data_IF_048162536515
#
_entry.id   IF_048162536515
#
_cell.length_a   1.000
_cell.length_b   1.000
_cell.length_c   1.000
_cell.angle_alpha   90.00
_cell.angle_beta   90.00
_cell.angle_gamma   90.00
#
_symmetry.space_group_name_H-M   'P 1'
#
loop_
_entity.id
_entity.type
_entity.pdbx_description
1 polymer ?
#
# COMPACT_ATOMS: atom_id res chain seq x y z
N UNK A 1 -3.15 -23.43 -6.25
CA UNK A 1 -2.09 -22.84 -5.88
C UNK A 1 -2.95 -21.46 -4.74
N UNK A 2 -2.67 -21.33 -3.74
CA UNK A 2 -3.11 -19.91 -3.01
C UNK A 2 -3.03 -19.07 -3.99
N UNK A 3 -3.50 -17.67 -4.34
CA UNK A 3 -3.58 -16.81 -4.70
C UNK A 3 -2.70 -15.32 -4.25
N UNK A 4 -1.82 -15.16 -4.73
CA UNK A 4 -1.09 -13.61 -3.97
C UNK A 4 -2.70 -13.18 -3.56
N UNK A 5 -2.43 -12.38 -2.09
CA UNK A 5 -3.05 -11.79 -1.47
C UNK A 5 -2.84 -10.25 -2.34
N UNK A 6 -4.32 -9.82 -1.98
CA UNK A 6 -4.73 -8.47 -2.56
C UNK A 6 -4.68 -7.88 -1.36
N UNK A 7 -4.32 -6.94 -1.45
CA UNK A 7 -3.53 -5.85 0.18
C UNK A 7 -3.79 -4.34 -0.72
N UNK A 8 -4.96 -3.90 0.34
CA UNK A 8 -5.60 -2.24 0.62
C UNK A 8 -4.61 -1.69 1.30
N UNK A 9 -4.01 -0.44 1.24
CA UNK A 9 -3.31 0.18 2.34
C UNK A 9 -3.93 1.82 1.75
N UNK A 10 -4.25 2.16 3.38
CA UNK A 10 -4.92 3.79 3.28
C UNK A 10 -3.99 4.51 3.96
N UNK A 11 -4.05 5.51 4.26
CA UNK A 11 -3.38 6.45 5.03
C UNK A 11 -4.41 7.92 4.96
N UNK A 12 -4.47 8.49 6.10
CA UNK A 12 -4.96 10.38 6.24
C UNK A 12 -3.88 11.37 6.07
N UNK A 13 -2.75 10.87 5.78
CA UNK A 13 -1.22 11.71 5.42
C UNK A 13 -0.91 12.66 4.04
N UNK A 14 -2.30 11.38 3.19
CA UNK A 14 -2.08 11.71 1.66
C UNK A 14 -1.20 10.71 0.71
N UNK A 15 -1.36 10.68 -0.42
CA UNK A 15 -0.46 9.80 -1.27
C UNK A 15 0.60 9.73 -1.73
N UNK A 16 1.23 10.84 -1.25
CA UNK A 16 2.88 11.09 -1.35
C UNK A 16 3.77 10.89 -0.10
N UNK A 17 3.02 10.76 1.19
CA UNK A 17 3.77 9.97 2.35
C UNK A 17 4.56 9.43 2.46
N UNK A 18 5.92 9.91 2.81
CA UNK A 18 6.88 8.81 2.93
C UNK A 18 6.91 7.50 3.88
N UNK A 19 5.72 7.57 4.69
CA UNK A 19 5.22 6.36 5.96
C UNK A 19 4.63 5.85 4.57
N UNK A 20 3.74 6.24 3.71
CA UNK A 20 2.94 5.21 3.37
C UNK A 20 3.78 4.18 2.00
N UNK A 21 4.89 5.10 1.57
CA UNK A 21 5.31 4.44 0.12
C UNK A 21 6.40 3.32 1.20
N UNK A 22 7.03 3.64 2.12
CA UNK A 22 7.67 2.72 3.02
C UNK A 22 6.94 0.95 3.57
N UNK A 23 5.63 1.85 3.86
CA UNK A 23 5.11 0.16 3.87
C UNK A 23 4.33 0.03 2.47
N UNK A 24 4.04 0.34 1.68
CA UNK A 24 3.87 -0.55 0.39
C UNK A 24 5.14 -1.47 -0.26
N UNK A 25 6.47 -0.69 0.16
CA UNK A 25 7.41 -1.39 -0.50
C UNK A 25 7.85 -2.73 0.61
N UNK A 26 7.47 -2.59 1.99
CA UNK A 26 7.67 -3.69 2.83
C UNK A 26 6.60 -4.90 2.38
N UNK A 27 5.12 -4.57 1.99
CA UNK A 27 4.14 -5.25 1.76
C UNK A 27 4.03 -5.91 0.17
N UNK A 28 5.25 -5.11 -0.57
CA UNK A 28 5.22 -6.08 -1.91
C UNK A 28 5.65 -7.50 -2.04
N UNK A 29 6.53 -7.86 -0.99
CA UNK A 29 6.90 -8.93 -1.03
C UNK A 29 5.77 -10.16 -0.42
N UNK A 30 4.61 -9.62 0.26
CA UNK A 30 3.43 -10.57 0.62
C UNK A 30 2.68 -10.94 -0.70
N UNK A 31 2.17 -9.79 -1.76
CA UNK A 31 1.09 -9.87 -2.24
C UNK A 31 1.29 -8.75 -3.15
N UNK A 32 -0.17 -8.86 -3.55
CA UNK A 32 -0.33 -7.05 -4.97
C UNK A 32 -1.11 -6.36 -3.39
N UNK A 33 -0.39 -4.82 -3.89
CA UNK A 33 -0.71 -3.71 -2.59
C UNK A 33 -1.48 -2.99 -4.07
N UNK A 34 -2.54 -2.46 -3.30
CA UNK A 34 -3.05 -1.58 -4.11
C UNK A 34 -3.25 -0.46 -2.90
N UNK A 35 -3.05 0.82 -3.34
CA UNK A 35 -2.96 1.96 -2.59
C UNK A 35 -4.26 2.68 -2.58
N UNK A 36 -4.92 3.14 -1.77
CA UNK A 36 -6.15 4.49 -1.71
C UNK A 36 -5.88 5.28 -0.86
N UNK A 37 -5.31 7.13 -1.22
CA UNK A 37 -5.11 8.01 -0.02
C UNK A 37 -5.42 9.29 -0.86
N UNK A 38 -5.32 10.47 0.13
CA UNK A 38 -5.87 11.71 -0.41
C UNK A 38 -4.71 11.91 -1.00
N UNK A 39 -4.88 13.10 -2.29
CA UNK A 39 -4.04 14.03 -2.88
C UNK A 39 -3.77 15.06 -2.14
N UNK A 40 -3.98 15.10 -1.40
CA UNK A 40 -3.72 15.89 0.05
C UNK A 40 -2.49 16.38 0.15
#
# INVERSE_FOLDING_TARGET
MAKDPLILVTNDDGIYAEGLDVLVRALAALGRVVVYAPDS
#
